data_IF_724290293086
#
_entry.id   IF_724290293086
#
_cell.length_a   1.000
_cell.length_b   1.000
_cell.length_c   1.000
_cell.angle_alpha   90.00
_cell.angle_beta   90.00
_cell.angle_gamma   90.00
#
_symmetry.space_group_name_H-M   'P 1'
#
loop_
_entity.id
_entity.type
_entity.pdbx_description
1 polymer ?
#
# COMPACT_ATOMS: atom_id res chain seq x y z
N UNK A 1 20.72 -2.35 -8.56
CA UNK A 1 19.29 -2.13 -8.29
C UNK A 1 18.57 -2.11 -9.78
N UNK A 2 17.62 -3.36 -9.88
CA UNK A 2 16.75 -3.45 -10.63
C UNK A 2 15.60 -2.97 -10.08
N UNK A 3 14.18 -2.37 -11.72
CA UNK A 3 12.76 -2.30 -11.00
C UNK A 3 12.06 -3.89 -11.92
N UNK A 4 11.85 -4.56 -10.83
CA UNK A 4 11.41 -6.10 -11.76
C UNK A 4 9.94 -5.86 -12.76
N UNK A 5 9.51 -4.89 -12.64
CA UNK A 5 8.61 -4.32 -13.21
C UNK A 5 8.90 -4.59 -14.87
N UNK A 6 7.76 -5.74 -15.60
CA UNK A 6 8.23 -5.83 -17.15
C UNK A 6 9.64 -6.44 -16.98
N UNK A 7 9.94 -7.01 -15.97
CA UNK A 7 11.69 -7.92 -16.17
C UNK A 7 11.64 -8.90 -16.14
N UNK A 8 10.42 -10.04 -16.26
CA UNK A 8 10.46 -11.47 -15.98
C UNK A 8 11.37 -12.17 -16.86
N UNK A 9 11.66 -11.37 -18.43
CA UNK A 9 12.37 -12.33 -18.94
C UNK A 9 13.89 -12.04 -18.42
N UNK A 10 14.47 -11.26 -17.92
CA UNK A 10 15.57 -11.30 -17.53
C UNK A 10 15.81 -12.53 -16.57
N UNK A 11 15.00 -12.79 -15.66
CA UNK A 11 14.87 -13.98 -14.85
C UNK A 11 15.23 -15.29 -16.06
N UNK A 12 14.10 -15.50 -16.58
CA UNK A 12 13.66 -16.60 -17.44
C UNK A 12 14.83 -16.86 -18.63
N UNK A 13 15.78 -15.71 -18.83
CA UNK A 13 17.20 -16.00 -19.67
C UNK A 13 18.02 -16.90 -19.06
N UNK A 14 18.21 -16.67 -17.60
CA UNK A 14 19.09 -16.42 -16.31
C UNK A 14 20.29 -15.74 -16.78
N UNK A 15 20.18 -14.58 -16.77
CA UNK A 15 20.74 -13.31 -16.69
C UNK A 15 21.33 -12.79 -15.05
N UNK A 16 20.74 -13.48 -14.50
CA UNK A 16 21.07 -13.06 -12.62
C UNK A 16 21.39 -14.29 -12.02
N UNK A 17 22.46 -14.15 -10.82
CA UNK A 17 22.46 -15.09 -9.87
C UNK A 17 21.68 -15.47 -8.90
N UNK A 18 20.65 -16.46 -8.71
CA UNK A 18 20.49 -16.77 -7.48
C UNK A 18 20.84 -16.52 -6.44
N UNK A 19 20.26 -15.54 -5.56
CA UNK A 19 20.94 -15.03 -4.72
C UNK A 19 20.36 -16.06 -2.67
N UNK A 20 20.39 -17.09 -2.76
CA UNK A 20 20.46 -18.21 -2.21
C UNK A 20 21.46 -19.02 -2.24
N UNK A 21 21.98 -19.16 -3.47
CA UNK A 21 23.34 -19.75 -3.82
C UNK A 21 24.80 -19.07 -3.23
N UNK A 22 24.34 -17.93 -2.89
CA UNK A 22 25.76 -16.74 -2.42
C UNK A 22 26.02 -16.74 -1.50
N UNK A 23 27.17 -17.40 -0.89
CA UNK A 23 27.44 -17.38 0.58
C UNK A 23 27.65 -16.14 1.44
N UNK A 24 27.87 -15.28 0.48
CA UNK A 24 27.96 -13.74 1.15
C UNK A 24 26.39 -13.01 1.73
N UNK A 25 25.16 -13.90 1.36
CA UNK A 25 23.95 -13.03 1.80
C UNK A 25 23.66 -13.84 2.86
N UNK A 26 23.35 -13.13 3.84
CA UNK A 26 22.54 -13.58 5.20
C UNK A 26 21.46 -13.21 5.14
N UNK A 27 20.45 -13.62 3.91
CA UNK A 27 19.07 -13.06 3.60
C UNK A 27 18.07 -13.21 4.67
N UNK A 28 18.45 -14.28 5.89
CA UNK A 28 17.11 -14.31 6.89
C UNK A 28 17.61 -13.50 8.19
N UNK A 29 18.39 -12.54 8.04
CA UNK A 29 18.59 -12.04 8.54
C UNK A 29 17.44 -10.34 8.94
N UNK A 30 17.53 -9.87 9.84
CA UNK A 30 16.45 -8.84 10.26
C UNK A 30 16.54 -7.11 8.74
N UNK A 31 18.01 -7.32 8.26
CA UNK A 31 17.91 -6.42 7.72
C UNK A 31 17.73 -6.34 6.33
N UNK A 32 17.42 -7.94 6.00
CA UNK A 32 17.12 -8.61 4.60
C UNK A 32 15.25 -8.08 4.58
N UNK A 33 14.41 -8.07 4.12
CA UNK A 33 13.58 -7.84 3.36
C UNK A 33 12.71 -9.44 3.50
N UNK A 34 12.29 -10.23 4.46
CA UNK A 34 12.03 -11.24 4.72
C UNK A 34 10.94 -11.96 3.86
N UNK A 35 9.43 -10.35 3.85
CA UNK A 35 8.48 -10.62 3.35
C UNK A 35 8.43 -10.88 1.73
N UNK A 36 9.46 -9.59 1.27
CA UNK A 36 9.96 -9.99 -0.12
C UNK A 36 10.25 -10.65 -0.59
N UNK A 37 11.34 -11.08 -0.09
CA UNK A 37 12.19 -12.15 -0.34
C UNK A 37 11.16 -13.65 -0.65
N UNK A 38 10.54 -13.97 0.73
CA UNK A 38 9.69 -15.08 0.52
C UNK A 38 8.50 -15.19 -1.07
N UNK A 39 8.19 -14.16 -0.98
CA UNK A 39 7.26 -13.90 -1.89
C UNK A 39 7.79 -14.15 -3.75
N UNK A 40 8.91 -13.27 -3.94
CA UNK A 40 9.83 -13.17 -4.87
C UNK A 40 10.47 -14.84 -5.12
N UNK A 41 10.43 -16.04 -4.45
CA UNK A 41 11.27 -16.84 -4.56
C UNK A 41 10.61 -17.70 -5.36
N UNK A 42 10.74 -18.39 -6.19
CA UNK A 42 10.13 -19.37 -7.21
C UNK A 42 11.81 -20.93 -7.16
N UNK A 43 10.79 -21.61 -7.04
CA UNK A 43 11.76 -23.45 -7.51
C UNK A 43 12.93 -23.13 -6.10
N UNK A 44 12.48 -22.87 -4.78
CA UNK A 44 13.84 -22.57 -4.08
C UNK A 44 14.39 -21.66 -4.51
N UNK A 45 14.96 -20.69 -5.44
CA UNK A 45 15.83 -19.69 -6.35
C UNK A 45 15.19 -18.05 -5.64
N UNK A 46 16.32 -17.66 -5.60
CA UNK A 46 15.66 -15.89 -5.26
C UNK A 46 16.65 -15.06 -6.30
N UNK A 47 16.32 -14.27 -7.18
CA UNK A 47 16.91 -13.27 -8.40
C UNK A 47 16.92 -12.50 -8.21
N UNK A 48 15.42 -11.98 -6.85
CA UNK A 48 15.23 -10.24 -6.02
C UNK A 48 15.01 -10.28 -5.03
N UNK A 49 15.67 -9.55 -4.60
CA UNK A 49 15.34 -8.77 -2.78
C UNK A 49 15.27 -7.54 -2.33
N UNK A 50 15.00 -7.24 -1.13
CA UNK A 50 15.23 -5.71 -0.65
C UNK A 50 15.81 -5.78 0.56
N UNK A 51 16.18 -4.43 1.48
CA UNK A 51 16.58 -4.91 2.13
C UNK A 51 16.83 -3.18 2.78
N UNK A 52 17.18 -3.26 4.14
CA UNK A 52 17.73 -2.07 4.81
C UNK A 52 18.98 -0.99 4.17
N UNK A 53 19.48 -0.93 2.97
CA UNK A 53 20.35 -0.47 1.96
C UNK A 53 19.59 0.42 1.53
N UNK A 54 18.27 0.06 1.51
CA UNK A 54 17.44 1.06 0.25
C UNK A 54 16.28 1.20 1.34
N UNK A 55 15.86 3.13 1.48
CA UNK A 55 14.63 3.28 2.29
C UNK A 55 13.70 3.26 1.20
N UNK A 56 13.38 3.42 0.04
CA UNK A 56 12.10 3.02 -0.73
C UNK A 56 11.03 1.90 -0.33
N UNK A 57 11.53 0.99 -0.49
CA UNK A 57 10.28 -0.06 0.04
C UNK A 57 9.43 -0.19 1.19
N UNK A 58 10.72 1.22 2.41
CA UNK A 58 9.44 1.75 3.43
C UNK A 58 8.68 2.68 3.52
N UNK A 59 9.03 3.95 2.07
CA UNK A 59 8.58 4.67 2.28
C UNK A 59 7.28 4.58 1.26
N UNK A 60 7.70 4.02 0.79
CA UNK A 60 6.31 3.25 -0.76
C UNK A 60 5.17 2.44 0.00
N UNK A 61 5.58 1.82 1.08
CA UNK A 61 4.75 1.04 1.64
C UNK A 61 3.14 1.86 1.64
N UNK A 62 1.86 1.74 1.27
CA UNK A 62 0.59 1.99 1.08
C UNK A 62 -0.10 2.17 2.60
N UNK A 63 -0.81 2.95 2.92
CA UNK A 63 -1.86 3.43 4.11
C UNK A 63 -2.81 4.17 3.98
N UNK A 64 -3.63 4.42 4.74
CA UNK A 64 -4.78 5.05 4.80
C UNK A 64 -4.47 6.26 5.88
N UNK A 65 -4.11 7.50 5.81
CA UNK A 65 -4.50 9.11 6.52
C UNK A 65 -5.75 9.10 6.77
N UNK A 66 -6.35 9.46 7.93
CA UNK A 66 -7.51 10.03 8.19
C UNK A 66 -6.90 11.45 8.68
N UNK A 67 -8.15 12.45 8.81
CA UNK A 67 -8.59 13.86 9.55
C UNK A 67 -8.86 13.89 10.65
N UNK A 68 -8.09 13.80 11.85
CA UNK A 68 -8.53 13.67 13.24
C UNK A 68 -9.24 14.74 13.38
N UNK A 69 -9.35 16.13 12.98
CA UNK A 69 -9.97 16.94 13.38
C UNK A 69 -11.66 17.31 12.81
N UNK A 70 -11.98 16.13 11.88
CA UNK A 70 -13.12 15.61 10.92
C UNK A 70 -13.98 14.61 11.42
N UNK A 71 -12.75 13.66 12.03
CA UNK A 71 -13.72 12.54 13.21
C UNK A 71 -14.09 13.43 14.66
N UNK A 72 -13.32 14.33 15.00
CA UNK A 72 -13.53 15.09 16.49
C UNK A 72 -14.62 16.10 16.21
N UNK A 73 -14.94 16.69 14.93
CA UNK A 73 -15.68 17.81 14.44
C UNK A 73 -17.25 16.77 14.48
N UNK A 74 -17.32 15.49 13.80
CA UNK A 74 -18.49 14.57 13.74
C UNK A 74 -18.75 13.71 14.23
N UNK A 75 -18.00 13.74 15.54
CA UNK A 75 -17.91 12.10 16.84
C UNK A 75 -17.50 11.40 15.99
N UNK A 76 -17.12 10.92 15.38
CA UNK A 76 -17.11 9.41 15.04
C UNK A 76 -15.97 8.91 15.66
N UNK A 77 -16.03 7.85 15.97
CA UNK A 77 -15.13 6.84 16.55
C UNK A 77 -13.69 6.63 16.36
N UNK A 78 -12.81 6.99 17.69
CA UNK A 78 -11.07 6.81 17.01
C UNK A 78 -10.63 5.58 16.24
N UNK A 79 -10.62 5.78 15.05
CA UNK A 79 -9.89 4.44 14.55
C UNK A 79 -8.91 3.88 14.81
N UNK A 80 -8.10 4.27 15.58
CA UNK A 80 -6.92 3.35 16.01
C UNK A 80 -7.69 2.33 17.05
N UNK A 81 -8.44 2.82 17.81
CA UNK A 81 -9.10 1.40 18.82
C UNK A 81 -9.64 0.61 17.22
N UNK A 82 -10.42 1.14 16.72
CA UNK A 82 -11.00 -0.46 15.75
C UNK A 82 -9.47 -1.14 15.52
N UNK A 83 -8.09 -0.62 14.63
CA UNK A 83 -7.10 -1.35 14.58
C UNK A 83 -6.91 -2.42 15.41
N UNK A 84 -6.86 -1.41 16.81
CA UNK A 84 -6.33 -2.36 18.11
C UNK A 84 -7.35 -3.78 18.37
N UNK A 85 -8.69 -3.05 17.79
CA UNK A 85 -9.40 -4.30 18.39
C UNK A 85 -9.78 -5.42 17.05
N UNK A 86 -9.55 -5.11 16.62
CA UNK A 86 -9.27 -5.78 15.26
C UNK A 86 -10.98 -5.66 14.11
N UNK A 87 -11.37 -4.64 14.49
CA UNK A 87 -12.93 -4.40 14.15
C UNK A 87 -12.46 -3.10 12.58
N UNK A 88 -11.10 -2.85 12.70
CA UNK A 88 -10.94 -2.39 11.37
C UNK A 88 -10.89 -2.84 9.91
N UNK A 89 -12.63 -3.01 9.56
CA UNK A 89 -12.64 -3.44 8.28
C UNK A 89 -13.13 -2.48 7.34
N UNK A 90 -13.55 -3.66 5.79
CA UNK A 90 -13.85 -2.82 4.71
C UNK A 90 -14.77 -1.97 4.51
N UNK A 91 -15.73 -2.70 5.46
CA UNK A 91 -17.20 -2.71 6.00
C UNK A 91 -17.59 -1.15 6.84
N UNK A 92 -16.49 -1.67 7.82
CA UNK A 92 -16.46 -0.16 8.88
C UNK A 92 -16.03 1.00 7.94
N UNK A 93 -15.42 0.84 7.55
CA UNK A 93 -14.56 2.44 6.37
C UNK A 93 -15.86 2.84 5.60
N UNK A 94 -16.39 1.81 4.87
CA UNK A 94 -17.97 1.88 4.31
C UNK A 94 -18.62 3.03 4.99
N UNK A 95 -19.24 2.52 5.73
CA UNK A 95 -20.14 2.92 6.79
C UNK A 95 -19.54 4.39 7.52
N UNK A 96 -18.22 4.66 7.66
CA UNK A 96 -17.98 5.80 7.91
C UNK A 96 -17.68 6.66 7.17
N UNK A 97 -17.58 5.99 5.92
CA UNK A 97 -17.58 7.14 4.56
C UNK A 97 -18.88 7.35 4.49
N UNK A 98 -19.92 7.16 4.34
CA UNK A 98 -20.95 7.43 3.62
C UNK A 98 -22.18 7.72 4.85
N UNK A 99 -21.51 7.64 6.25
CA UNK A 99 -22.78 8.68 7.15
C UNK A 99 -22.04 9.88 7.35
N UNK A 100 -20.28 10.48 6.57
CA UNK A 100 -20.21 11.56 7.06
C UNK A 100 -19.38 12.39 5.60
N UNK A 101 -19.93 11.51 4.74
CA UNK A 101 -19.50 12.69 3.51
C UNK A 101 -20.75 13.39 3.42
N UNK A 102 -20.39 14.88 2.88
CA UNK A 102 -21.41 15.99 3.07
C UNK A 102 -21.10 16.98 1.63
N UNK A 103 -22.39 17.49 1.32
CA UNK A 103 -22.12 18.75 0.06
C UNK A 103 -21.21 19.91 0.68
N UNK A 104 -21.64 20.04 1.84
CA UNK A 104 -21.46 21.35 2.87
C UNK A 104 -21.17 22.74 2.24
N UNK A 105 -22.65 22.67 1.53
CA UNK A 105 -23.16 24.43 0.59
C UNK A 105 -23.43 23.84 -0.63
N UNK A 106 -22.32 22.98 -1.42
CA UNK A 106 -22.58 22.22 -2.99
C UNK A 106 -23.82 21.87 -3.46
N UNK A 107 -23.76 22.26 -4.65
CA UNK A 107 -25.13 21.77 -5.04
C UNK A 107 -24.78 20.12 -5.61
N UNK A 108 -23.53 19.42 -5.56
CA UNK A 108 -23.62 18.46 -5.96
C UNK A 108 -22.56 18.31 -5.51
N UNK A 109 -21.20 17.04 -5.67
CA UNK A 109 -20.19 16.28 -5.54
C UNK A 109 -19.77 16.54 -6.97
N UNK A 110 -18.61 17.56 -7.19
CA UNK A 110 -18.28 17.55 -8.42
C UNK A 110 -16.92 17.48 -8.38
N UNK A 111 -16.29 17.23 -7.56
CA UNK A 111 -14.63 17.28 -7.56
C UNK A 111 -13.73 18.03 -8.08
N UNK A 112 -14.49 19.74 -7.84
CA UNK A 112 -13.80 20.93 -8.12
C UNK A 112 -12.79 21.15 -7.04
N UNK A 113 -11.59 22.10 -7.50
CA UNK A 113 -10.55 22.39 -6.84
C UNK A 113 -11.14 23.33 -5.78
N UNK A 114 -12.33 24.35 -6.20
CA UNK A 114 -12.87 25.00 -5.55
C UNK A 114 -14.08 24.90 -4.86
N UNK A 115 -14.25 23.69 -4.63
CA UNK A 115 -15.89 23.05 -3.95
C UNK A 115 -15.66 22.95 -2.22
N UNK A 116 -16.54 22.75 -1.93
CA UNK A 116 -16.93 23.00 -0.52
C UNK A 116 -16.83 21.32 0.23
N UNK A 117 -17.65 20.73 -0.89
CA UNK A 117 -18.10 19.32 -0.37
C UNK A 117 -17.24 18.22 0.15
N UNK A 118 -17.33 17.99 1.52
CA UNK A 118 -16.42 16.67 1.90
C UNK A 118 -16.51 15.22 1.92
N UNK A 119 -15.40 14.73 1.24
CA UNK A 119 -15.77 13.16 0.70
C UNK A 119 -15.19 12.22 1.24
N UNK A 120 -15.37 10.58 1.35
CA UNK A 120 -15.11 9.58 2.76
C UNK A 120 -13.62 9.28 2.16
N UNK A 121 -13.20 8.86 1.09
CA UNK A 121 -12.07 9.15 0.45
C UNK A 121 -11.44 9.62 -0.55
N UNK A 122 -10.71 10.15 -0.28
CA UNK A 122 -9.58 11.02 -1.12
C UNK A 122 -8.73 10.03 -1.90
N UNK A 123 -9.00 9.29 -3.26
CA UNK A 123 -7.99 8.18 -3.65
C UNK A 123 -6.52 8.52 -4.76
N UNK A 124 -6.16 7.43 -4.78
CA UNK A 124 -4.95 7.38 -5.62
C UNK A 124 -5.51 6.61 -6.72
N UNK A 125 -4.62 6.62 -7.71
CA UNK A 125 -5.17 5.11 -8.63
C UNK A 125 -5.27 3.39 -8.29
N UNK A 126 -4.44 3.39 -7.22
CA UNK A 126 -3.80 2.86 -6.96
C UNK A 126 -4.34 2.06 -5.38
N UNK A 127 -5.79 3.18 -5.28
CA UNK A 127 -6.68 2.36 -3.88
C UNK A 127 -7.21 0.90 -4.01
N UNK A 128 -8.17 0.99 -5.56
CA UNK A 128 -8.39 -0.36 -5.25
C UNK A 128 -7.43 -1.86 -5.45
N UNK A 129 -6.28 -1.45 -6.00
CA UNK A 129 -5.29 -2.58 -5.22
C UNK A 129 -4.90 -2.59 -3.90
N UNK A 130 -4.93 -1.64 -3.05
CA UNK A 130 -4.28 -1.21 -1.60
C UNK A 130 -5.48 -1.64 -0.95
N UNK A 131 -6.87 -1.69 -1.29
CA UNK A 131 -7.78 -2.17 -0.81
C UNK A 131 -7.91 -4.09 -0.91
N UNK A 132 -7.85 -4.39 -2.25
CA UNK A 132 -7.99 -6.06 -2.16
C UNK A 132 -7.19 -6.54 -1.63
N UNK A 133 -5.64 -6.19 -1.45
CA UNK A 133 -4.73 -6.49 -0.89
C UNK A 133 -4.68 -6.36 0.36
N UNK A 134 -5.01 -5.31 0.91
CA UNK A 134 -5.50 -5.25 2.37
C UNK A 134 -6.82 -6.42 2.90
N UNK A 135 -7.28 -6.48 2.12
CA UNK A 135 -8.68 -7.66 1.85
C UNK A 135 -8.15 -9.32 2.07
N UNK A 136 -6.83 -9.07 2.04
CA UNK A 136 -6.50 -10.39 1.69
C UNK A 136 -6.29 -11.37 0.29
N UNK A 137 -6.92 -10.47 -0.37
CA UNK A 137 -7.02 -10.79 -2.22
C UNK A 137 -5.43 -10.70 -2.66
N UNK A 138 -4.89 -11.43 -3.58
CA UNK A 138 -4.03 -11.56 -4.19
C UNK A 138 -4.21 -12.19 -5.83
N UNK A 139 -3.85 -11.34 -6.60
CA UNK A 139 -3.41 -12.09 -8.18
C UNK A 139 -3.10 -13.28 -8.19
N UNK A 140 -2.05 -13.58 -7.63
CA UNK A 140 -0.82 -14.68 -7.42
C UNK A 140 -0.46 -14.83 -6.31
N UNK A 141 -0.58 -16.26 -5.56
CA UNK A 141 -0.14 -16.67 -4.61
C UNK A 141 1.01 -17.41 -4.59
N UNK A 142 2.04 -16.99 -3.47
CA UNK A 142 3.12 -18.64 -4.20
C UNK A 142 2.82 -19.07 -3.19
N UNK A 143 2.12 -20.63 -3.35
CA UNK A 143 2.19 -21.89 -2.49
C UNK A 143 2.95 -23.38 -2.69
N UNK A 144 3.63 -22.97 -1.42
CA UNK A 144 4.92 -24.02 -1.58
C UNK A 144 5.90 -23.82 -2.63
N UNK A 145 6.55 -23.01 -3.15
CA UNK A 145 7.23 -22.33 -4.40
C UNK A 145 6.60 -22.48 -5.68
N UNK A 146 4.85 -22.48 -5.95
CA UNK A 146 4.49 -22.88 -6.68
C UNK A 146 3.54 -21.62 -7.00
N UNK A 147 3.23 -21.01 -7.83
CA UNK A 147 2.14 -19.63 -7.99
C UNK A 147 0.83 -20.24 -8.56
N UNK A 148 0.03 -19.71 -7.58
CA UNK A 148 -1.45 -20.22 -8.20
C UNK A 148 -2.04 -18.91 -8.28
N UNK A 149 -3.32 -18.87 -9.26
CA UNK A 149 -3.97 -17.98 -9.83
C UNK A 149 -5.10 -17.76 -8.21
N UNK A 150 -5.36 -16.37 -7.81
CA UNK A 150 -5.91 -16.06 -6.68
C UNK A 150 -7.17 -15.61 -6.45
N UNK A 151 -7.55 -15.16 -8.01
CA UNK A 151 -8.67 -14.18 -8.25
C UNK A 151 -10.39 -15.19 -8.32
N UNK A 152 -10.15 -15.80 -7.29
CA UNK A 152 -11.38 -16.72 -7.48
C UNK A 152 -12.37 -17.11 -6.11
N UNK A 153 -13.27 -17.60 -5.75
CA UNK A 153 -13.72 -17.54 -4.41
C UNK A 153 -14.57 -16.92 -3.49
N UNK A 154 -15.09 -17.01 -2.67
CA UNK A 154 -15.84 -16.63 -1.59
C UNK A 154 -15.29 -15.11 -1.17
N UNK A 155 -13.79 -15.01 -1.04
CA UNK A 155 -13.06 -13.64 -0.34
C UNK A 155 -13.38 -13.12 -1.53
N UNK A 156 -12.79 -13.12 -2.40
CA UNK A 156 -12.22 -12.46 -3.67
C UNK A 156 -13.52 -11.66 -4.03
N UNK A 157 -15.08 -12.63 -3.90
CA UNK A 157 -16.11 -11.76 -4.51
C UNK A 157 -17.07 -10.94 -3.53
N UNK A 158 -16.61 -11.14 -2.13
CA UNK A 158 -16.84 -10.22 -0.78
C UNK A 158 -15.97 -9.01 -1.30
N UNK A 159 -15.11 -9.13 -1.28
CA UNK A 159 -14.06 -8.20 -1.25
C UNK A 159 -14.24 -7.33 -2.24
N UNK A 160 -14.43 -7.39 -3.45
CA UNK A 160 -14.94 -6.80 -4.96
C UNK A 160 -15.95 -6.11 -4.49
N UNK A 161 -17.44 -7.13 -3.83
CA UNK A 161 -18.88 -6.38 -3.26
C UNK A 161 -18.47 -5.44 -2.34
N UNK A 162 -17.56 -5.31 -1.65
CA UNK A 162 -17.45 -4.60 -0.33
C UNK A 162 -17.02 -3.66 -0.71
N UNK A 163 -16.16 -3.91 -1.83
CA UNK A 163 -15.02 -1.92 -2.15
C UNK A 163 -15.96 -1.46 -3.30
N UNK A 164 -16.75 -2.39 -4.21
CA UNK A 164 -17.70 -1.77 -4.72
C UNK A 164 -18.83 -1.23 -4.42
N UNK A 165 -19.34 -1.73 -3.24
CA UNK A 165 -20.06 -0.82 -2.75
C UNK A 165 -19.79 0.75 -2.03
N UNK A 166 -18.65 0.76 -1.81
CA UNK A 166 -18.02 1.90 -1.29
C UNK A 166 -17.50 2.89 -2.57
N UNK A 167 -17.38 2.46 -3.68
CA UNK A 167 -16.79 3.37 -4.89
C UNK A 167 -18.22 3.55 -5.35
N UNK A 168 -19.35 2.82 -5.51
CA UNK A 168 -20.72 3.14 -6.02
C UNK A 168 -21.53 4.50 -5.09
N UNK A 169 -21.00 4.78 -4.16
CA UNK A 169 -21.74 5.88 -3.12
C UNK A 169 -21.22 7.14 -3.23
N UNK A 170 -22.19 8.13 -3.62
CA UNK A 170 -21.52 9.29 -4.27
C UNK A 170 -21.32 9.67 -2.74
N UNK A 171 -19.87 11.07 -2.61
CA UNK A 171 -19.62 11.54 -2.14
C UNK A 171 -18.36 10.58 -1.29
N UNK A 172 -18.63 9.24 -1.14
CA UNK A 172 -18.22 8.73 0.08
C UNK A 172 -16.55 7.69 -0.18
N UNK A 173 -16.75 7.67 -1.82
CA UNK A 173 -15.69 7.80 -2.37
C UNK A 173 -15.15 8.45 -3.59
N UNK A 174 -13.93 8.87 -3.95
CA UNK A 174 -13.20 10.34 -5.14
C UNK A 174 -12.41 9.47 -5.47
N UNK A 175 -13.01 9.19 -6.79
CA UNK A 175 -12.18 8.41 -7.86
C UNK A 175 -11.06 9.52 -8.19
N UNK A 176 -10.10 9.14 -8.60
CA UNK A 176 -9.19 10.49 -9.42
C UNK A 176 -9.35 10.50 -10.52
N UNK A 177 -9.73 9.62 -11.27
CA UNK A 177 -10.57 10.52 -12.82
C UNK A 177 -11.47 11.06 -12.68
N UNK A 178 -12.28 11.45 -11.78
CA UNK A 178 -13.44 12.32 -11.33
C UNK A 178 -13.15 13.53 -11.23
N UNK A 179 -11.37 13.92 -11.14
CA UNK A 179 -10.79 15.52 -11.05
C UNK A 179 -11.16 16.29 -12.14
N UNK A 180 -11.81 17.45 -12.27
CA UNK A 180 -11.87 18.73 -12.77
C UNK A 180 -9.88 19.07 -12.93
N UNK A 181 -9.28 18.89 -12.41
CA UNK A 181 -7.52 19.51 -12.60
C UNK A 181 -7.40 17.57 -12.15
N UNK A 182 -6.07 18.54 -12.36
CA UNK A 182 -4.44 17.74 -12.58
C UNK A 182 -4.42 16.30 -11.45
N UNK A 183 -5.08 15.13 -11.67
CA UNK A 183 -5.00 14.10 -9.92
C UNK A 183 -3.40 13.94 -10.40
N UNK A 184 -2.70 13.54 -10.95
CA UNK A 184 -1.01 13.47 -11.17
C UNK A 184 -0.74 14.44 -10.27
N UNK A 185 -0.76 15.22 -9.99
CA UNK A 185 0.05 16.54 -9.72
C UNK A 185 -0.49 16.66 -8.22
N UNK A 186 -1.46 15.62 -8.04
CA UNK A 186 -1.86 15.64 -5.94
C UNK A 186 -2.88 16.50 -5.87
N UNK A 187 -3.86 16.18 -6.96
CA UNK A 187 -5.48 16.48 -6.72
C UNK A 187 -6.18 16.16 -5.33
N UNK A 188 -5.72 14.51 -5.07
CA UNK A 188 -6.44 13.87 -4.23
C UNK A 188 -5.63 14.32 -2.82
N UNK A 189 -4.46 14.68 -2.92
CA UNK A 189 -3.58 14.88 -1.34
C UNK A 189 -4.38 16.57 -1.23
N UNK A 190 -4.17 17.57 -1.89
CA UNK A 190 -4.74 18.49 -2.07
C UNK A 190 -6.29 18.69 -1.49
N UNK A 191 -7.41 17.80 -1.28
CA UNK A 191 -8.60 17.46 -1.33
C UNK A 191 -8.62 17.12 0.29
N UNK A 192 -7.74 16.13 0.82
CA UNK A 192 -7.73 15.75 2.05
C UNK A 192 -6.88 17.03 2.34
N UNK A 193 -5.91 17.36 2.73
CA UNK A 193 -5.10 18.87 3.02
C UNK A 193 -6.08 20.18 3.66
N UNK A 194 -7.43 20.00 2.44
CA UNK A 194 -7.77 20.91 2.69
C UNK A 194 -9.07 20.63 3.61
N UNK A 195 -9.57 19.28 4.14
CA UNK A 195 -10.10 19.04 5.45
C UNK A 195 -11.31 18.83 4.32
N UNK A 196 -11.03 18.23 3.43
CA UNK A 196 -11.92 18.05 2.17
C UNK A 196 -12.49 16.43 2.20
N UNK A 197 -12.03 15.92 2.77
CA UNK A 197 -12.12 14.35 2.61
C UNK A 197 -11.76 13.63 4.46
N UNK A 198 -12.43 13.02 4.63
CA UNK A 198 -11.72 12.10 5.87
C UNK A 198 -10.89 11.22 5.76
N UNK A 199 -10.92 10.43 4.94
CA UNK A 199 -9.93 9.65 4.20
C UNK A 199 -8.89 9.86 3.26
N UNK A 200 -7.56 9.87 3.00
CA UNK A 200 -6.25 9.69 2.17
C UNK A 200 -5.50 8.58 1.66
N UNK A 201 -5.43 7.95 0.62
CA UNK A 201 -5.03 6.78 0.43
C UNK A 201 -3.73 7.34 -0.25
N UNK A 202 -2.39 6.73 0.51
CA UNK A 202 -1.37 7.90 0.49
C UNK A 202 -0.51 6.79 1.02
N UNK A 203 0.83 6.48 0.45
CA UNK A 203 2.34 5.85 1.02
C UNK A 203 3.09 6.75 2.04
N UNK A 204 3.52 6.25 2.93
CA UNK A 204 3.97 6.47 4.13
C UNK A 204 4.65 7.99 3.89
N UNK A 205 5.80 7.95 2.44
CA UNK A 205 6.01 9.65 2.55
C UNK A 205 5.30 10.46 2.02
N UNK A 206 3.81 10.45 1.82
CA UNK A 206 2.79 11.22 1.71
C UNK A 206 3.01 11.71 2.47
N UNK A 207 3.12 11.71 4.27
CA UNK A 207 3.01 12.55 5.11
C UNK A 207 3.79 13.75 5.28
N UNK A 208 4.76 13.74 3.76
CA UNK A 208 5.99 14.62 3.68
C UNK A 208 5.18 16.06 3.07
N UNK A 209 4.65 15.86 2.50
CA UNK A 209 3.04 16.70 1.67
C UNK A 209 2.05 17.12 2.38
N UNK A 210 1.91 16.58 3.67
CA UNK A 210 0.44 17.03 4.69
C UNK A 210 1.48 17.56 5.90
N UNK A 211 2.42 17.92 6.10
CA UNK A 211 3.46 18.42 6.79
C UNK A 211 2.79 20.22 7.10
N UNK A 212 2.42 20.78 6.42
CA UNK A 212 1.57 22.18 6.17
C UNK A 212 0.32 22.01 6.18
N UNK A 213 -0.47 21.07 6.95
CA UNK A 213 -1.94 20.95 7.13
C UNK A 213 -1.84 21.60 8.30
N UNK A 214 -3.35 22.50 8.19
CA UNK A 214 -3.38 23.02 10.24
C UNK A 214 -3.78 22.45 10.29
N UNK A 215 -5.04 20.98 9.99
CA UNK A 215 -5.67 19.87 10.72
C UNK A 215 -4.95 19.15 11.02
N UNK A 216 -4.86 18.28 12.51
CA UNK A 216 -4.38 17.18 12.60
C UNK A 216 -4.37 15.68 11.85
N UNK A 217 -3.73 14.79 11.60
CA UNK A 217 -3.92 14.17 10.89
C UNK A 217 -2.78 12.40 11.82
N UNK A 218 -4.16 10.93 11.45
CA UNK A 218 -3.19 10.20 11.51
C UNK A 218 -3.09 8.93 10.22
N UNK A 219 -2.27 8.39 10.97
CA UNK A 219 -2.20 6.96 9.50
C UNK A 219 -2.90 5.81 10.06
N UNK A 220 -3.41 4.87 9.58
CA UNK A 220 -3.54 3.32 9.33
C UNK A 220 -3.38 2.90 8.55
N UNK A 221 -3.50 1.25 9.07
CA UNK A 221 -3.39 0.14 8.05
C UNK A 221 -4.48 0.41 7.21
N UNK A 222 -4.14 -0.68 5.54
CA UNK A 222 -6.08 -1.14 4.89
C UNK A 222 -6.75 -1.57 5.63
N UNK A 223 -7.64 -1.20 5.97
CA UNK A 223 -8.71 -2.45 6.36
C UNK A 223 -8.48 -3.93 6.06
N UNK A 224 -9.39 -4.75 7.09
CA UNK A 224 -9.31 -6.12 6.62
C UNK A 224 -10.38 -5.89 5.79
N UNK A 225 -10.46 -7.17 5.53
CA UNK A 225 -12.03 -7.94 4.86
C UNK A 225 -13.11 -7.67 5.86
N UNK A 226 -12.96 -8.60 6.78
CA UNK A 226 -13.37 -9.21 7.69
C UNK A 226 -12.85 -9.33 8.88
N UNK A 227 -13.83 -10.32 10.21
CA UNK A 227 -13.07 -10.60 11.32
C UNK A 227 -12.34 -12.01 11.45
N UNK A 228 -12.70 -12.42 10.43
CA UNK A 228 -12.24 -14.02 10.33
C UNK A 228 -10.13 -13.24 10.14
N UNK A 229 -10.14 -12.74 9.51
CA UNK A 229 -8.74 -12.27 8.76
C UNK A 229 -7.97 -11.46 10.20
N UNK A 230 -6.97 -12.42 10.44
CA UNK A 230 -6.41 -11.74 11.92
C UNK A 230 -5.36 -10.75 11.23
N UNK A 231 -5.09 -10.67 10.15
CA UNK A 231 -3.66 -9.46 10.50
C UNK A 231 -4.00 -8.51 8.88
N UNK A 232 -3.75 -7.05 9.40
CA UNK A 232 -3.50 -6.15 8.40
C UNK A 232 -2.35 -6.13 7.23
N UNK A 233 -2.93 -6.38 6.03
CA UNK A 233 -1.77 -6.38 4.65
C UNK A 233 -1.64 -5.25 4.65
N UNK A 234 -0.47 -5.03 3.87
CA UNK A 234 0.20 -3.69 3.08
C UNK A 234 0.61 -4.06 1.80
N UNK A 235 0.00 -3.37 1.10
CA UNK A 235 0.77 -3.35 -0.12
C UNK A 235 1.80 -2.79 -0.50
N UNK A 236 3.19 -3.53 -1.39
CA UNK A 236 4.03 -2.69 -1.68
C UNK A 236 4.07 -2.65 -3.45
N UNK A 237 3.77 -1.48 -4.23
CA UNK A 237 3.76 -1.80 -5.75
C UNK A 237 5.47 -2.07 -6.45
N UNK A 238 4.94 -2.97 -7.49
CA UNK A 238 6.00 -3.15 -8.57
C UNK A 238 7.05 -2.30 -8.61
N UNK A 239 6.83 -1.00 -8.30
CA UNK A 239 7.72 -0.01 -8.96
C UNK A 239 8.94 0.49 -7.79
N UNK A 240 9.26 -0.46 -6.89
CA UNK A 240 10.32 -0.79 -6.29
C UNK A 240 11.43 -0.91 -7.19
N UNK A 241 12.39 -0.46 -6.32
CA UNK A 241 13.85 -1.25 -7.13
C UNK A 241 14.27 -2.08 -5.43
N UNK A 242 14.85 -3.26 -6.66
CA UNK A 242 14.95 -4.40 -5.99
C UNK A 242 16.94 -4.47 -6.45
N UNK A 243 17.48 -5.59 -5.73
CA UNK A 243 18.83 -5.95 -5.35
C UNK A 243 18.79 -7.04 -6.08
N UNK A 244 19.11 -7.32 -7.08
CA UNK A 244 19.58 -7.91 -7.62
C UNK A 244 21.66 -8.57 -8.42
N UNK A 245 21.92 -9.35 -8.56
CA UNK A 245 23.17 -9.75 -9.10
C UNK A 245 23.09 -10.26 -10.21
N UNK A 246 23.80 -9.38 -11.50
CA UNK A 246 23.59 -10.22 -12.90
C UNK A 246 24.77 -11.10 -13.07
N UNK A 247 24.87 -12.43 -13.84
CA UNK A 247 25.47 -13.51 -13.95
C UNK A 247 26.94 -12.98 -14.65
N UNK A 248 27.23 -11.34 -15.19
CA UNK A 248 28.42 -11.08 -15.81
C UNK A 248 29.35 -10.46 -14.34
N UNK A 249 28.90 -10.53 -12.98
CA UNK A 249 29.52 -9.95 -12.07
C UNK A 249 30.74 -11.41 -12.14
N UNK A 250 32.13 -10.62 -12.46
CA UNK A 250 32.99 -11.56 -11.84
C UNK A 250 33.60 -12.19 -10.50
N UNK A 251 33.08 -11.36 -9.50
CA UNK A 251 33.19 -11.72 -8.24
C UNK A 251 32.02 -11.96 -7.20
N UNK A 252 30.91 -12.55 -7.95
CA UNK A 252 29.80 -12.04 -7.34
C UNK A 252 29.93 -12.63 -5.74
N UNK A 253 31.07 -13.42 -4.83
CA UNK A 253 30.64 -13.94 -3.82
C UNK A 253 31.01 -12.66 -2.95
N UNK A 254 32.15 -11.94 -3.33
CA UNK A 254 32.70 -10.74 -2.78
C UNK A 254 31.31 -9.67 -3.01
N UNK A 255 30.71 -9.34 -3.97
CA UNK A 255 29.61 -8.44 -3.85
C UNK A 255 28.85 -8.61 -3.16
N UNK A 256 28.28 -10.29 -3.35
CA UNK A 256 27.42 -10.72 -1.57
C UNK A 256 27.78 -9.97 -0.60
N UNK A 257 28.76 -10.37 -0.23
CA UNK A 257 29.07 -9.87 0.94
C UNK A 257 29.19 -8.37 1.59
N UNK A 258 29.74 -7.51 0.72
CA UNK A 258 29.84 -6.37 0.37
C UNK A 258 27.85 -5.67 0.61
N UNK A 259 27.07 -6.02 -0.17
CA UNK A 259 26.10 -5.77 -0.05
C UNK A 259 24.70 -6.15 1.19
N UNK A 260 25.35 -8.09 2.33
CA UNK A 260 25.29 -7.70 3.13
C UNK A 260 25.46 -6.72 4.55
N UNK A 261 26.87 -6.64 3.99
CA UNK A 261 27.66 -5.69 5.22
C UNK A 261 26.87 -4.37 5.40
N UNK A 262 26.78 -3.89 3.95
CA UNK A 262 26.00 -2.35 3.78
C UNK A 262 24.95 -2.43 4.20
N UNK A 263 24.12 -3.63 4.17
CA UNK A 263 22.54 -3.41 4.60
C UNK A 263 22.68 -3.35 5.64
N UNK A 264 23.30 -4.54 6.62
CA UNK A 264 23.28 -4.35 7.91
C UNK A 264 23.83 -3.09 8.46
N UNK A 265 24.86 -2.44 7.81
CA UNK A 265 24.83 -0.87 8.57
C UNK A 265 24.14 -0.04 8.18
N UNK A 266 23.15 0.12 7.60
CA UNK A 266 21.96 0.87 7.00
C UNK A 266 21.14 0.24 8.30
N UNK A 267 20.80 -0.79 8.35
CA UNK A 267 19.54 -1.09 9.45
C UNK A 267 20.03 -0.55 10.69
N UNK A 268 21.76 -0.98 11.21
CA UNK A 268 22.07 -0.49 12.73
C UNK A 268 22.07 1.75 12.42
N UNK A 269 22.19 2.00 11.53
CA UNK A 269 22.86 3.48 11.49
C UNK A 269 21.55 4.47 10.84
N UNK A 270 21.17 3.58 9.40
CA UNK A 270 20.12 4.54 9.04
C UNK A 270 19.10 4.66 9.48
N UNK A 271 18.40 3.07 9.34
CA UNK A 271 16.99 2.98 9.67
C UNK A 271 16.28 3.59 11.02
N UNK A 272 17.58 3.47 12.37
CA UNK A 272 16.72 4.10 13.06
C UNK A 272 16.57 5.75 13.42
N UNK A 273 17.80 6.65 12.45
CA UNK A 273 17.21 7.93 12.25
C UNK A 273 16.52 8.07 11.28
N UNK A 274 16.44 7.51 10.35
CA UNK A 274 14.75 7.34 9.13
C UNK A 274 13.66 7.56 10.20
N UNK A 275 13.29 6.23 11.23
CA UNK A 275 12.13 6.47 11.80
C UNK A 275 12.24 7.37 12.59
N UNK A 276 13.29 7.82 13.92
CA UNK A 276 13.22 8.82 14.63
C UNK A 276 13.06 10.06 14.25
N UNK A 277 13.65 10.80 12.82
CA UNK A 277 13.62 12.13 12.56
C UNK A 277 12.88 12.42 11.50
N UNK A 278 12.32 11.26 10.69
CA UNK A 278 11.93 11.72 9.79
C UNK A 278 9.99 11.11 9.45
N UNK A 279 10.08 10.39 10.19
CA UNK A 279 8.57 9.90 10.56
C UNK A 279 7.94 10.45 11.65
N UNK A 280 8.58 10.16 12.65
CA UNK A 280 7.98 10.67 14.35
C UNK A 280 7.98 12.09 14.66
N UNK A 281 8.73 12.72 14.07
CA UNK A 281 9.28 14.20 14.33
C UNK A 281 8.38 15.08 13.09
N UNK A 282 8.50 14.60 11.81
CA UNK A 282 7.95 15.82 10.59
C UNK A 282 7.05 15.24 10.11
N UNK A 283 5.86 14.14 10.32
CA UNK A 283 4.83 13.27 9.37
C UNK A 283 4.18 13.17 10.29
N UNK A 284 4.31 12.32 11.19
CA UNK A 284 3.13 12.02 12.29
C UNK A 284 3.62 12.27 13.54
N UNK A 285 2.72 12.97 13.97
CA UNK A 285 2.12 13.80 15.20
C UNK A 285 1.85 13.25 16.65
N UNK A 286 1.57 12.07 16.30
CA UNK A 286 1.14 11.43 17.91
C UNK A 286 1.52 9.79 17.89
N UNK A 287 1.28 9.26 19.21
CA UNK A 287 2.06 8.05 19.27
C UNK A 287 1.07 6.98 18.86
N UNK A 288 -0.26 7.18 18.49
CA UNK A 288 -0.69 6.42 18.01
C UNK A 288 -0.78 5.87 16.31
N UNK A 289 -0.17 6.97 15.79
CA UNK A 289 -0.01 6.88 14.03
C UNK A 289 1.68 5.95 14.44
N UNK A 290 2.82 6.36 15.06
CA UNK A 290 3.58 5.40 15.34
C UNK A 290 3.66 3.85 15.48
N UNK A 291 2.72 3.94 16.44
CA UNK A 291 1.95 2.91 16.80
C UNK A 291 1.22 1.65 15.53
N UNK A 292 1.10 2.82 14.85
CA UNK A 292 -0.16 2.52 13.55
C UNK A 292 1.05 1.85 12.30
N UNK A 293 2.31 2.39 12.19
CA UNK A 293 3.67 2.27 11.84
C UNK A 293 3.74 0.64 11.97
N UNK A 294 3.83 0.12 13.32
CA UNK A 294 4.05 -0.88 13.49
C UNK A 294 2.83 -2.35 12.48
N UNK A 295 1.89 -1.85 12.75
CA UNK A 295 0.96 -2.59 12.11
C UNK A 295 1.61 -2.77 10.28
N UNK A 296 1.36 -1.42 9.78
CA UNK A 296 1.67 -1.39 8.43
C UNK A 296 2.80 -2.08 7.90
N UNK A 297 4.15 -1.95 8.90
CA UNK A 297 5.32 -3.04 8.50
C UNK A 297 5.51 -4.00 8.84
N UNK A 298 4.86 -4.51 9.33
CA UNK A 298 4.52 -6.03 10.04
C UNK A 298 3.40 -6.87 8.69
N UNK A 299 2.58 -6.12 7.97
CA UNK A 299 1.70 -6.78 7.31
C UNK A 299 2.10 -6.21 5.70
N UNK A 300 3.44 -5.91 5.60
CA UNK A 300 4.00 -5.51 4.36
C UNK A 300 4.22 -6.85 3.21
N UNK A 301 3.76 -6.23 2.20
CA UNK A 301 3.83 -7.47 1.13
C UNK A 301 3.75 -7.17 -0.51
N UNK A 302 3.59 -8.26 -1.24
CA UNK A 302 4.04 -8.23 -2.78
C UNK A 302 2.67 -8.92 -3.31
N UNK A 303 2.98 -8.66 -4.51
CA UNK A 303 1.93 -9.66 -5.13
C UNK A 303 2.82 -10.07 -6.43
N UNK A 304 3.20 -10.71 -7.28
CA UNK A 304 4.17 -11.02 -7.02
C UNK A 304 4.12 -11.11 -9.35
N UNK A 305 2.83 -11.50 -9.30
CA UNK A 305 2.17 -10.82 -10.72
C UNK A 305 2.12 -9.23 -10.83
N UNK A 306 1.39 -8.52 -9.67
CA UNK A 306 1.51 -7.15 -10.13
C UNK A 306 3.08 -6.54 -9.90
N UNK A 307 3.73 -7.14 -9.10
CA UNK A 307 5.43 -7.06 -8.84
C UNK A 307 5.78 -6.63 -10.34
N UNK A 308 5.74 -7.89 -10.79
CA UNK A 308 6.34 -8.26 -12.58
C UNK A 308 5.08 -7.53 -13.69
N UNK A 309 4.64 -6.99 -13.26
CA UNK A 309 3.37 -6.37 -14.67
C UNK A 309 2.68 -7.02 -15.30
N UNK A 310 2.40 -8.82 -14.87
CA UNK A 310 2.26 -9.78 -15.62
C UNK A 310 1.25 -9.62 -15.53
N UNK A 311 0.24 -9.23 -14.60
CA UNK A 311 -1.62 -8.91 -14.78
C UNK A 311 -1.67 -7.29 -14.71
N UNK A 312 -0.94 -6.65 -15.78
CA UNK A 312 -1.63 -5.05 -15.53
C UNK A 312 -3.14 -5.01 -16.27
N UNK A 313 -3.50 -5.87 -17.79
CA UNK A 313 -4.93 -5.76 -18.04
C UNK A 313 -5.74 -6.36 -16.84
N UNK A 314 -5.03 -7.30 -16.11
CA UNK A 314 -6.56 -7.94 -15.18
C UNK A 314 -6.89 -6.90 -14.24
N UNK A 315 -5.72 -6.43 -13.72
CA UNK A 315 -5.37 -4.77 -12.82
C UNK A 315 -6.80 -3.90 -12.82
N UNK A 316 -6.16 -3.55 -14.48
CA UNK A 316 -7.19 -2.31 -15.03
C UNK A 316 -8.49 -2.65 -15.34
N UNK A 317 -8.72 -3.93 -15.93
CA UNK A 317 -10.01 -4.41 -15.99
C UNK A 317 -10.91 -4.62 -14.74
N UNK A 318 -10.22 -5.04 -13.60
CA UNK A 318 -11.04 -4.95 -12.38
C UNK A 318 -10.95 -3.79 -11.45
N UNK A 319 -10.26 -3.18 -11.47
CA UNK A 319 -10.19 -1.60 -11.40
C UNK A 319 -11.60 -0.82 -12.10
N UNK A 320 -11.94 -0.82 -13.19
CA UNK A 320 -12.56 -0.71 -13.86
C UNK A 320 -13.77 -0.71 -13.69
N UNK A 321 -13.89 -2.05 -13.38
CA UNK A 321 -14.92 -3.29 -13.11
C UNK A 321 -16.10 -2.61 -11.75
N UNK A 322 -14.91 -2.37 -10.42
CA UNK A 322 -15.26 -1.54 -9.50
C UNK A 322 -15.66 -0.72 -9.30
N UNK A 323 -14.63 0.69 -10.26
CA UNK A 323 -15.16 1.95 -10.14
C UNK A 323 -16.17 2.34 -10.45
N UNK A 324 -16.93 1.56 -12.12
CA UNK A 324 -17.71 1.29 -13.05
C UNK A 324 -19.58 0.61 -12.25
N UNK A 325 -18.97 -0.23 -11.07
CA UNK A 325 -20.10 -1.11 -10.55
C UNK A 325 -21.16 0.15 -10.27
N UNK A 326 -22.93 -0.57 -9.89
CA UNK A 326 -23.71 0.37 -9.71
C UNK A 326 -24.00 -0.50 -8.25
N UNK A 327 -23.02 -0.96 -7.96
CA UNK A 327 -23.34 -1.56 -6.45
C UNK A 327 -23.99 -2.94 -6.26
N UNK A 328 -24.27 -3.70 -7.40
CA UNK A 328 -24.56 -4.99 -7.43
C UNK A 328 -23.38 -5.78 -8.30
N UNK A 329 -22.81 -6.90 -7.09
CA UNK A 329 -22.08 -7.86 -8.43
C UNK A 329 -22.81 -8.95 -9.01
N UNK A 330 -23.47 -8.78 -9.74
CA UNK A 330 -24.33 -9.49 -10.55
C UNK A 330 -24.06 -9.36 -12.21
N UNK A 331 -22.89 -9.92 -12.26
CA UNK A 331 -22.57 -10.56 -13.96
C UNK A 331 -21.23 -10.82 -13.74
#
# INVERSE_FOLDING_TARGET
YLKPAGKLDIVTEGMLHDLRSLGGLNLDSDWWDKVVSKAAEVDGKLYFTSGCLHLMPFETSWCLYFNESLFERNQIDNPYDLVRSGDWTLEKLTKICRANCSLNGDESYTYKRGGNSVYGVSSHTNAISCMLFGAGVRYVSNENGEFVYSLTGDRFHDAVETISSLTASEGAYFKASDLDWDAEAGGYIYTFANDRALFLTGQIKTANQLRDMNSEFGILPFPKLDDTQDEYYTYITGNNLMLTIPVTNQSPEETASILDALTYYSYKNLLPIYYGNKVEQKGLRNDDSIEMLDYIRSGRGIDIADYFLLNSSVTSELTSAILNSTGTAAS
#
